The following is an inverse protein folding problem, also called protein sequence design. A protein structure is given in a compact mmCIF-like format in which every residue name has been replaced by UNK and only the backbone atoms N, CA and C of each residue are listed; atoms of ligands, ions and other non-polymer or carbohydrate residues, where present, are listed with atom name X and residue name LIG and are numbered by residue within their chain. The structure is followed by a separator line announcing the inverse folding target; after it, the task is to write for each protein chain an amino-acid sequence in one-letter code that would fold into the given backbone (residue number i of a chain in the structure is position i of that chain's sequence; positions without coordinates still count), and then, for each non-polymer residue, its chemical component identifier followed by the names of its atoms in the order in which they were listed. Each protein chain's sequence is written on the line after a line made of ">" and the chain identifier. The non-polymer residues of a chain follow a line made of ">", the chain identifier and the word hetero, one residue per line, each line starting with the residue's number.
data_IF_642849085579
#
_entry.id   IF_642849085579
#
_cell.length_a   1.000
_cell.length_b   1.000
_cell.length_c   1.000
_cell.angle_alpha   90.00
_cell.angle_beta   90.00
_cell.angle_gamma   90.00
#
_symmetry.space_group_name_H-M   'P 1'
#
loop_
_entity.id
_entity.type
_entity.pdbx_description
1 polymer ?
#
# COMPACT_ATOMS: atom_id res chain seq x y z
N UNK A 1 2.43 -11.24 22.18
CA UNK A 1 3.25 -11.30 20.88
C UNK A 1 3.22 -12.91 20.97
N UNK A 2 3.04 -13.10 19.58
CA UNK A 2 3.24 -14.38 19.14
C UNK A 2 4.49 -14.23 18.87
N UNK A 3 5.36 -15.92 18.48
CA UNK A 3 6.71 -15.75 18.22
C UNK A 3 6.61 -15.32 16.84
N UNK A 4 7.88 -14.46 16.43
CA UNK A 4 8.43 -13.76 15.18
C UNK A 4 8.81 -14.63 14.04
N UNK A 5 8.19 -15.80 13.47
CA UNK A 5 8.59 -16.60 12.76
C UNK A 5 7.72 -16.52 11.81
N UNK A 6 6.34 -16.18 11.86
CA UNK A 6 5.49 -16.15 10.28
C UNK A 6 5.47 -14.76 9.86
N UNK A 7 5.28 -15.18 8.58
CA UNK A 7 5.28 -13.94 7.66
C UNK A 7 4.06 -13.76 7.77
N UNK A 8 3.44 -12.49 8.11
CA UNK A 8 2.23 -11.88 8.03
C UNK A 8 1.56 -11.53 6.71
N UNK A 9 2.59 -11.35 5.51
CA UNK A 9 2.53 -10.46 4.13
C UNK A 9 3.33 -9.43 3.54
N UNK A 10 3.43 -9.51 2.11
CA UNK A 10 4.57 -8.65 1.89
C UNK A 10 3.85 -7.34 0.80
N UNK A 11 4.24 -6.35 0.65
CA UNK A 11 3.99 -5.58 -0.52
C UNK A 11 5.12 -5.26 -1.14
N UNK A 12 4.74 -5.62 -2.70
CA UNK A 12 6.09 -5.77 -3.60
C UNK A 12 5.99 -4.13 -4.56
N UNK A 13 6.94 -3.59 -4.59
CA UNK A 13 7.06 -2.09 -5.09
C UNK A 13 8.02 -1.86 -5.99
N UNK A 14 8.13 -0.79 -6.78
CA UNK A 14 9.01 -0.11 -7.77
C UNK A 14 8.75 1.28 -7.75
N UNK A 15 9.70 1.79 -7.99
CA UNK A 15 9.79 3.17 -8.62
C UNK A 15 10.05 3.42 -10.09
N UNK A 16 8.86 4.54 -10.65
CA UNK A 16 9.15 4.87 -11.79
C UNK A 16 8.45 6.30 -11.83
N UNK A 17 9.52 7.38 -12.20
CA UNK A 17 9.07 8.68 -12.72
C UNK A 17 8.81 9.33 -11.32
N UNK A 18 9.09 8.86 -10.32
CA UNK A 18 8.82 9.58 -8.91
C UNK A 18 7.68 9.23 -8.50
N UNK A 19 6.91 8.15 -8.70
CA UNK A 19 6.32 7.48 -8.20
C UNK A 19 6.50 6.13 -7.69
N UNK A 20 6.05 5.67 -6.75
CA UNK A 20 5.95 4.36 -5.89
C UNK A 20 4.86 3.39 -6.57
N UNK A 21 4.90 2.36 -7.18
CA UNK A 21 3.75 1.69 -7.80
C UNK A 21 4.22 0.40 -6.73
N UNK A 22 2.58 0.03 -5.93
CA UNK A 22 2.35 -0.99 -5.87
C UNK A 22 2.17 -2.34 -6.80
N UNK A 23 3.33 -3.46 -6.98
CA UNK A 23 2.98 -4.27 -7.86
C UNK A 23 2.24 -5.42 -7.73
N UNK A 24 2.55 -5.89 -6.45
CA UNK A 24 1.59 -7.18 -5.54
C UNK A 24 1.28 -6.57 -3.59
N UNK A 25 0.68 -7.36 -3.29
CA UNK A 25 0.43 -7.35 -1.89
C UNK A 25 -0.11 -8.73 -1.97
N UNK A 26 0.18 -9.53 -0.69
CA UNK A 26 -0.19 -10.61 0.23
C UNK A 26 -0.50 -10.49 1.47
N UNK A 27 -1.45 -10.97 2.35
CA UNK A 27 -1.61 -11.02 3.46
C UNK A 27 -1.90 -12.39 3.81
N UNK A 28 -0.70 -12.76 4.66
CA UNK A 28 -0.63 -13.96 5.07
C UNK A 28 -2.36 -14.50 5.85
N UNK A 29 -2.74 -15.79 5.29
CA UNK A 29 -3.95 -16.43 5.99
C UNK A 29 -5.34 -15.75 5.29
N UNK A 30 -5.21 -14.85 3.64
CA UNK A 30 -6.23 -13.96 3.10
C UNK A 30 -6.46 -14.97 1.43
N UNK A 31 -7.00 -15.32 1.13
CA UNK A 31 -7.46 -15.95 -0.26
C UNK A 31 -7.82 -15.15 -1.29
N UNK A 32 -8.43 -14.05 -0.83
CA UNK A 32 -8.59 -12.68 -1.52
C UNK A 32 -8.53 -11.88 -0.87
N UNK A 33 -8.10 -10.27 -1.45
CA UNK A 33 -7.81 -8.84 -0.88
C UNK A 33 -9.11 -8.46 -0.32
N UNK A 34 -10.08 -8.78 -1.52
CA UNK A 34 -11.71 -8.15 -1.54
C UNK A 34 -12.26 -8.34 0.00
N UNK A 35 -11.58 -9.30 0.52
CA UNK A 35 -12.34 -10.01 1.63
C UNK A 35 -11.80 -10.00 3.04
N UNK A 36 -10.71 -9.03 2.96
CA UNK A 36 -9.94 -8.75 4.51
C UNK A 36 -11.29 -8.54 5.62
N UNK A 37 -10.57 -9.37 6.71
CA UNK A 37 -10.86 -9.18 8.12
C UNK A 37 -10.15 -8.09 8.77
N UNK A 38 -10.67 -7.46 10.01
CA UNK A 38 -10.22 -6.44 10.71
C UNK A 38 -8.83 -6.73 10.70
N UNK A 39 -8.04 -7.49 10.83
CA UNK A 39 -6.56 -8.04 10.99
C UNK A 39 -6.24 -7.38 9.51
N UNK A 40 -6.59 -8.32 8.89
CA UNK A 40 -5.72 -7.90 7.40
C UNK A 40 -5.33 -6.75 7.18
N UNK A 41 -6.58 -6.32 7.21
CA UNK A 41 -7.34 -4.36 6.95
C UNK A 41 -6.28 -3.53 7.78
N UNK A 42 -5.60 -4.18 8.95
CA UNK A 42 -4.56 -3.56 9.71
C UNK A 42 -3.38 -3.65 8.80
N UNK A 43 -2.75 -4.84 8.57
CA UNK A 43 -1.56 -5.73 8.11
C UNK A 43 -1.41 -4.73 6.64
N UNK A 44 -2.30 -4.92 5.74
CA UNK A 44 -2.46 -4.11 4.50
C UNK A 44 -2.44 -2.26 4.64
N UNK A 45 -3.29 -1.83 5.52
CA UNK A 45 -2.49 -0.28 5.66
C UNK A 45 -1.19 -0.17 6.37
N UNK A 46 -0.87 -1.21 7.70
CA UNK A 46 0.72 -0.78 7.50
C UNK A 46 1.42 -1.04 6.86
N UNK A 47 1.54 -1.96 5.87
CA UNK A 47 2.59 -2.09 4.42
C UNK A 47 2.22 -1.52 3.25
N UNK A 48 1.01 -0.84 3.39
CA UNK A 48 0.97 0.70 2.05
C UNK A 48 1.79 1.71 3.15
N UNK A 49 1.47 2.12 4.06
CA UNK A 49 2.16 3.08 4.75
C UNK A 49 3.81 2.71 4.60
N UNK A 50 3.93 1.95 4.85
CA UNK A 50 5.59 1.39 4.69
C UNK A 50 6.17 1.55 3.57
N UNK A 51 5.37 1.10 2.17
CA UNK A 51 5.73 1.09 1.14
C UNK A 51 5.59 2.86 0.62
N UNK A 52 4.81 3.75 1.29
CA UNK A 52 4.17 5.08 1.23
C UNK A 52 5.74 5.54 1.64
N UNK A 53 5.84 5.57 2.96
CA UNK A 53 7.18 6.35 3.58
C UNK A 53 8.35 6.04 3.09
N UNK A 54 8.65 4.76 2.70
CA UNK A 54 9.98 3.92 1.75
C UNK A 54 10.19 5.23 0.46
N UNK A 55 8.97 5.16 -0.59
CA UNK A 55 8.36 5.67 -1.52
C UNK A 55 9.03 7.00 -0.80
N UNK A 56 8.52 7.68 -0.63
CA UNK A 56 8.87 9.26 -0.28
C UNK A 56 10.36 9.61 0.68
N UNK A 57 10.94 8.63 0.90
CA UNK A 57 12.86 8.64 1.34
C UNK A 57 13.47 8.59 0.42
N UNK A 58 12.86 8.31 -0.59
CA UNK A 58 13.63 7.86 -1.84
C UNK A 58 13.49 8.90 -2.70
N UNK A 59 12.71 9.76 -2.78
CA UNK A 59 11.96 11.34 -3.96
C UNK A 59 10.83 10.82 -4.35
N UNK A 60 9.74 9.98 -4.01
CA UNK A 60 8.48 9.81 -4.75
C UNK A 60 7.54 10.63 -4.29
N UNK A 61 6.69 11.35 -4.67
CA UNK A 61 5.67 12.18 -4.53
C UNK A 61 4.25 11.72 -4.53
N UNK A 62 3.68 10.67 -5.31
CA UNK A 62 2.38 9.77 -5.20
C UNK A 62 2.68 8.01 -5.32
N UNK A 63 1.73 7.39 -4.46
CA UNK A 63 1.98 5.95 -5.01
C UNK A 63 1.07 5.37 -6.14
N UNK A 64 1.13 4.44 -6.87
CA UNK A 64 0.30 3.84 -7.62
C UNK A 64 -0.12 2.41 -7.58
N UNK A 65 -1.47 1.94 -7.57
CA UNK A 65 -1.81 0.59 -7.98
C UNK A 65 -2.70 0.24 -8.96
N UNK A 66 -2.40 -0.98 -9.57
CA UNK A 66 -3.57 -1.44 -10.50
C UNK A 66 -3.20 -3.23 -10.02
N UNK A 67 -3.44 -3.52 -8.47
CA UNK A 67 -3.45 -4.81 -8.25
C UNK A 67 -5.53 -5.17 -8.37
N UNK A 68 -5.91 -6.19 -8.70
CA UNK A 68 -7.20 -6.90 -8.47
C UNK A 68 -7.53 -7.15 -7.16
N UNK A 69 -8.47 -6.67 -6.59
CA UNK A 69 -9.21 -7.15 -5.35
C UNK A 69 -8.76 -6.29 -4.27
N UNK A 70 -7.82 -4.93 -4.40
CA UNK A 70 -7.79 -3.77 -3.22
C UNK A 70 -8.79 -2.54 -3.66
N UNK A 71 -9.27 -2.81 -4.43
CA UNK A 71 -10.22 -1.28 -4.57
C UNK A 71 -11.20 -1.00 -4.02
N UNK A 72 -11.68 -1.81 -2.93
CA UNK A 72 -12.54 -1.34 -2.25
C UNK A 72 -11.14 -0.63 -1.35
N UNK A 73 -10.33 -1.30 -0.77
CA UNK A 73 -9.41 -1.16 0.42
C UNK A 73 -8.53 0.45 0.01
N UNK A 74 -8.45 0.04 -0.89
CA UNK A 74 -7.43 1.67 -1.72
C UNK A 74 -8.43 2.97 -1.55
N UNK A 75 -9.53 2.71 -2.06
CA UNK A 75 -10.36 3.62 -1.65
C UNK A 75 -10.60 4.22 -0.35
N UNK A 76 -10.82 2.91 1.01
CA UNK A 76 -11.36 3.55 1.60
C UNK A 76 -9.59 4.15 2.40
N UNK A 77 -8.74 3.63 1.79
CA UNK A 77 -7.12 4.69 1.96
C UNK A 77 -7.18 6.07 1.42
N UNK A 78 -8.25 6.72 0.58
CA UNK A 78 -7.69 7.74 -0.46
C UNK A 78 -7.06 7.54 -1.46
N UNK A 79 -7.24 6.44 -2.40
CA UNK A 79 -7.00 6.04 -3.25
C UNK A 79 -7.96 7.00 -4.15
N UNK A 80 -7.94 7.63 -5.42
CA UNK A 80 -8.50 7.96 -6.68
C UNK A 80 -8.35 6.95 -7.83
N UNK A 81 -9.56 6.71 -8.07
CA UNK A 81 -9.42 5.92 -9.39
C UNK A 81 -9.15 6.63 -10.78
N UNK A 82 -8.23 6.74 -11.29
CA UNK A 82 -7.53 7.56 -12.44
C UNK A 82 -6.99 6.73 -13.68
N UNK A 83 -7.54 7.32 -15.29
CA UNK A 83 -6.27 6.34 -15.90
C UNK A 83 -5.96 4.54 -15.90
N UNK A 84 -7.07 3.94 -15.19
CA UNK A 84 -7.23 2.92 -15.19
C UNK A 84 -5.76 2.51 -14.46
N UNK A 85 -5.95 2.64 -13.37
CA UNK A 85 -4.99 2.52 -11.75
C UNK A 85 -5.85 3.25 -10.50
N UNK A 86 -5.37 2.75 -9.64
CA UNK A 86 -5.51 3.98 -8.18
C UNK A 86 -4.64 4.77 -7.83
N UNK A 87 -4.52 5.94 -7.44
CA UNK A 87 -3.88 6.78 -7.41
C UNK A 87 -3.66 7.46 -6.24
N UNK A 88 -2.90 7.90 -5.21
CA UNK A 88 -3.18 9.03 -4.49
C UNK A 88 -1.53 9.63 -3.97
N UNK A 89 -1.39 10.57 -3.72
CA UNK A 89 -0.43 11.85 -3.33
C UNK A 89 0.14 11.14 -1.67
N UNK A 90 1.45 10.87 -1.72
CA UNK A 90 2.30 10.53 -0.39
C UNK A 90 2.10 11.14 0.82
N UNK A 91 1.52 12.59 0.42
CA UNK A 91 1.19 13.94 1.88
C UNK A 91 -0.45 12.88 2.58
N UNK A 92 -0.65 11.81 1.56
CA UNK A 92 -2.15 11.38 1.89
C UNK A 92 -1.51 10.81 3.45
N UNK A 93 -0.63 9.69 3.29
CA UNK A 93 -0.31 8.94 4.19
C UNK A 93 0.53 9.43 5.28
N UNK A 94 1.89 10.20 4.49
CA UNK A 94 2.86 10.86 5.63
C UNK A 94 2.95 11.98 5.44
N UNK A 95 3.81 12.93 6.54
CA UNK A 95 3.68 14.29 6.83
C UNK A 95 5.36 13.93 5.94
N UNK A 96 5.56 14.73 4.67
CA UNK A 96 6.77 15.34 3.90
C UNK A 96 7.39 16.18 5.15
N UNK A 97 8.27 15.78 5.94
CA UNK A 97 9.39 17.02 6.34
C UNK A 97 10.08 17.46 5.47
N UNK A 98 10.07 18.73 5.05
CA UNK A 98 11.39 19.66 4.61
C UNK A 98 12.47 19.35 5.30
N UNK A 99 13.47 19.33 4.37
CA UNK A 99 14.92 18.95 5.27
C UNK A 99 15.41 20.76 5.10
#
# INVERSE_FOLDING_TARGET
>A
MMDGDRELGYVAVDMQSSVIRMLKMEIAGCESLEDLDAHGRLCADSMLRAAASYGAAIGAYRMESRIDGLQEFLSGCGFLWSNDKFTSPLSNFIKICKK
#
